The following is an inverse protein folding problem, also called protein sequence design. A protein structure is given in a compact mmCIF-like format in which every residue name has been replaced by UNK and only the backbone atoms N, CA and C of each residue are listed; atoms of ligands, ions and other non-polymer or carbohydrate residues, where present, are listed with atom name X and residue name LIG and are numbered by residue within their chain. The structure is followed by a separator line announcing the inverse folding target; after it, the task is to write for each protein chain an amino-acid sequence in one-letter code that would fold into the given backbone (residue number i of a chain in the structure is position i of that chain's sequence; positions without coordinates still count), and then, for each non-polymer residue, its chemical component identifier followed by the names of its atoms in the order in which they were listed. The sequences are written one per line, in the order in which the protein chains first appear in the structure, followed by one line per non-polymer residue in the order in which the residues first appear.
data_IF_383350005405
#
_entry.id   IF_383350005405
#
_cell.length_a   1.000
_cell.length_b   1.000
_cell.length_c   1.000
_cell.angle_alpha   90.00
_cell.angle_beta   90.00
_cell.angle_gamma   90.00
#
_symmetry.space_group_name_H-M   'P 1'
#
loop_
_entity.id
_entity.type
_entity.pdbx_description
1 polymer ?
#
# COMPACT_ATOMS: atom_id res chain seq x y z
N UNK A 1 2.07 -5.02 -32.64
CA UNK A 1 3.67 -5.02 -32.06
C UNK A 1 3.61 -5.15 -30.63
N UNK A 2 2.91 -6.16 -29.89
CA UNK A 2 2.50 -6.52 -28.85
C UNK A 2 4.41 -6.37 -27.89
N UNK A 3 4.35 -5.53 -26.83
CA UNK A 3 5.62 -5.65 -25.97
C UNK A 3 5.04 -6.73 -24.87
N UNK A 4 5.83 -8.12 -25.03
CA UNK A 4 5.60 -8.80 -23.99
C UNK A 4 6.15 -8.31 -22.68
N UNK A 5 5.05 -7.63 -21.93
CA UNK A 5 5.15 -7.55 -20.28
C UNK A 5 6.05 -8.47 -19.42
N UNK A 6 7.35 -8.60 -19.32
CA UNK A 6 7.75 -9.29 -18.67
C UNK A 6 7.21 -8.95 -16.86
N UNK A 7 6.46 -10.32 -16.78
CA UNK A 7 6.21 -9.85 -15.30
C UNK A 7 7.18 -9.36 -13.70
N UNK A 8 7.17 -8.18 -13.94
CA UNK A 8 7.54 -7.38 -12.84
C UNK A 8 6.36 -7.39 -11.10
N UNK A 9 5.54 -8.48 -11.28
CA UNK A 9 5.27 -8.72 -9.90
C UNK A 9 5.63 -9.46 -9.27
N UNK A 10 5.83 -9.50 -8.03
CA UNK A 10 6.49 -10.77 -7.31
C UNK A 10 5.40 -11.74 -6.66
N UNK A 11 4.78 -12.49 -7.19
CA UNK A 11 3.85 -13.22 -7.12
C UNK A 11 3.64 -13.45 -5.92
N UNK A 12 4.66 -13.82 -4.70
CA UNK A 12 4.28 -13.79 -3.51
C UNK A 12 3.48 -12.61 -2.57
N UNK A 13 3.44 -11.11 -3.64
CA UNK A 13 2.58 -10.38 -2.92
C UNK A 13 1.33 -10.35 -3.27
N UNK A 14 0.71 -10.80 -4.17
CA UNK A 14 -0.86 -11.15 -4.71
C UNK A 14 -1.72 -11.48 -3.98
N UNK A 15 -3.06 -11.37 -3.56
CA UNK A 15 -4.25 -11.77 -2.74
C UNK A 15 -4.59 -10.74 -1.80
N UNK A 16 -4.88 -10.87 -0.90
CA UNK A 16 -5.62 -9.53 -0.16
C UNK A 16 -5.18 -9.84 1.57
N UNK A 17 -4.90 -8.56 1.40
CA UNK A 17 -4.23 -7.77 2.91
C UNK A 17 -5.31 -7.07 3.89
N UNK A 18 -4.98 -7.15 4.91
CA UNK A 18 -5.77 -6.58 6.25
C UNK A 18 -4.73 -5.75 6.91
N UNK A 19 -5.04 -4.27 6.69
CA UNK A 19 -4.19 -3.26 7.74
C UNK A 19 -4.05 -4.47 8.95
N UNK A 20 -2.78 -3.78 9.98
CA UNK A 20 -2.11 -3.72 11.26
C UNK A 20 -2.48 -2.76 12.09
N UNK A 21 -1.34 -1.92 11.49
CA UNK A 21 -0.87 -0.95 11.70
C UNK A 21 -0.95 0.06 10.53
N UNK A 22 -1.14 1.73 11.11
CA UNK A 22 -0.31 2.49 10.17
C UNK A 22 -0.20 4.11 10.80
N UNK A 23 1.19 3.93 10.92
CA UNK A 23 1.90 4.87 11.51
C UNK A 23 2.27 6.42 10.73
N UNK A 24 3.08 7.00 11.18
CA UNK A 24 3.84 8.17 10.70
C UNK A 24 5.21 7.94 11.51
N UNK A 25 5.82 8.77 11.35
CA UNK A 25 7.51 9.19 12.46
C UNK A 25 7.62 10.94 11.89
N UNK A 26 7.24 11.96 12.72
CA UNK A 26 7.73 13.30 12.77
C UNK A 26 8.23 13.34 14.15
N UNK A 27 9.63 14.26 14.00
CA UNK A 27 10.15 14.82 15.03
C UNK A 27 10.71 13.45 15.90
N UNK A 28 10.90 12.58 15.91
CA UNK A 28 11.33 11.23 16.30
C UNK A 28 10.06 11.01 17.41
N UNK A 29 8.90 11.45 16.96
CA UNK A 29 7.98 10.76 17.41
C UNK A 29 6.77 9.75 16.23
N UNK A 30 5.70 9.43 16.99
CA UNK A 30 4.96 7.78 16.39
C UNK A 30 3.74 8.57 16.37
N UNK A 31 3.07 9.11 15.29
CA UNK A 31 1.83 9.45 15.27
C UNK A 31 1.14 8.82 14.32
N UNK A 32 -0.14 8.65 14.57
CA UNK A 32 -1.25 7.63 13.09
C UNK A 32 -2.31 8.63 12.74
N UNK A 33 -1.84 8.61 11.61
CA UNK A 33 -2.20 9.42 10.50
C UNK A 33 -4.20 9.33 10.58
N UNK A 34 -4.59 8.06 10.72
CA UNK A 34 -5.89 8.13 10.96
C UNK A 34 -7.22 7.67 12.26
N UNK A 35 -6.03 7.26 13.28
CA UNK A 35 -6.61 7.81 14.67
C UNK A 35 -5.96 6.02 14.97
N UNK A 36 -6.70 5.81 16.24
CA UNK A 36 -5.78 4.69 16.84
C UNK A 36 -6.18 3.14 16.37
N UNK A 37 -7.93 3.40 16.05
CA UNK A 37 -8.80 2.20 15.64
C UNK A 37 -8.60 1.93 13.87
N UNK A 38 -7.73 2.07 13.20
CA UNK A 38 -7.77 2.61 11.57
C UNK A 38 -7.71 0.92 10.96
N UNK A 39 -8.24 0.83 10.39
CA UNK A 39 -8.49 -0.54 9.02
C UNK A 39 -8.22 -0.45 8.04
N UNK A 40 -7.67 -1.34 7.39
CA UNK A 40 -8.21 -1.33 5.71
C UNK A 40 -7.53 -2.35 5.22
N UNK A 41 -7.69 -2.76 3.72
CA UNK A 41 -7.58 -3.75 3.20
C UNK A 41 -6.76 -3.42 1.79
N UNK A 42 -5.88 -3.57 1.55
CA UNK A 42 -4.77 -3.73 0.15
C UNK A 42 -5.05 -4.72 -0.26
N UNK A 43 -5.16 -4.88 -2.06
CA UNK A 43 -5.52 -6.00 -3.27
C UNK A 43 -4.41 -5.66 -3.88
N UNK A 44 -3.64 -7.21 -4.23
CA UNK A 44 -2.74 -7.08 -5.32
C UNK A 44 -3.31 -8.07 -6.10
N UNK A 45 -3.71 -7.84 -7.62
CA UNK A 45 -4.23 -9.22 -8.19
C UNK A 45 -3.16 -9.49 -9.70
N UNK A 46 -3.37 -10.75 -10.45
CA UNK A 46 -2.25 -11.30 -11.33
C UNK A 46 -2.20 -10.56 -12.27
N UNK A 47 -2.94 -9.75 -12.86
CA UNK A 47 -3.11 -8.67 -13.74
C UNK A 47 -2.45 -7.19 -13.35
N UNK A 48 -1.84 -7.09 -12.57
CA UNK A 48 -0.86 -5.92 -12.00
C UNK A 48 -2.16 -4.86 -11.66
N UNK A 49 -3.21 -5.25 -11.24
CA UNK A 49 -4.08 -3.98 -10.68
C UNK A 49 -3.89 -4.05 -8.60
N UNK A 50 -3.82 -2.55 -8.42
CA UNK A 50 -3.82 -2.86 -7.08
C UNK A 50 -5.25 -1.54 -6.23
N UNK A 51 -5.82 -2.40 -5.09
CA UNK A 51 -6.78 -0.93 -4.69
C UNK A 51 -6.64 -1.10 -3.15
N UNK A 52 -6.72 -0.03 -2.49
CA UNK A 52 -6.29 0.12 -1.20
C UNK A 52 -7.33 1.51 -0.72
N UNK A 53 -7.41 0.54 0.26
CA UNK A 53 -8.64 1.48 1.19
C UNK A 53 -8.23 1.13 3.34
N UNK A 54 -8.27 2.25 3.56
CA UNK A 54 -7.74 2.97 4.58
C UNK A 54 -8.96 3.40 5.53
N UNK A 55 -9.63 3.27 6.89
CA UNK A 55 -10.61 4.08 7.17
C UNK A 55 -10.13 4.25 8.67
N UNK A 56 -10.38 5.03 9.26
CA UNK A 56 -10.51 5.73 10.92
C UNK A 56 -11.30 6.41 11.23
N UNK A 57 -11.21 6.88 12.51
CA UNK A 57 -11.88 8.15 13.00
C UNK A 57 -11.76 9.36 12.50
N UNK A 58 -10.20 9.74 12.01
CA UNK A 58 -9.66 10.67 11.33
C UNK A 58 -10.18 10.80 9.96
N UNK A 59 -10.11 9.88 9.10
CA UNK A 59 -10.74 9.98 8.21
C UNK A 59 -10.75 8.69 7.16
N UNK A 60 -10.46 8.88 5.92
CA UNK A 60 -10.00 7.66 4.64
C UNK A 60 -9.33 7.82 3.62
N UNK A 61 -8.60 7.11 3.24
CA UNK A 61 -7.91 6.92 2.28
C UNK A 61 -7.80 5.87 1.62
N UNK A 62 -8.71 6.11 0.04
CA UNK A 62 -8.92 5.01 -0.86
C UNK A 62 -7.98 5.35 -2.23
N UNK A 63 -7.27 4.52 -2.68
CA UNK A 63 -6.62 4.36 -4.16
C UNK A 63 -7.24 3.07 -4.76
N UNK A 64 -7.15 2.92 -6.06
CA UNK A 64 -6.73 2.55 -7.12
C UNK A 64 -5.73 2.64 -8.23
N UNK A 65 -4.88 1.91 -9.14
CA UNK A 65 -4.55 1.92 -10.13
C UNK A 65 -3.77 0.35 -10.37
N UNK A 66 -2.86 0.45 -10.97
CA UNK A 66 -1.44 -0.35 -11.40
C UNK A 66 -0.32 -0.51 -10.49
N UNK A 67 -0.17 -1.55 -9.97
CA UNK A 67 1.25 -1.59 -9.12
C UNK A 67 2.37 -2.50 -10.24
N UNK A 68 3.78 -2.18 -9.88
CA UNK A 68 4.82 -2.90 -10.10
C UNK A 68 6.10 -3.23 -9.35
N UNK A 69 6.48 -4.02 -9.06
CA UNK A 69 7.60 -4.62 -7.72
C UNK A 69 8.70 -4.27 -8.69
N UNK A 70 9.75 -3.21 -7.96
CA UNK A 70 11.23 -3.31 -8.61
C UNK A 70 11.89 -3.09 -7.28
N UNK A 71 12.97 -4.27 -6.90
CA UNK A 71 14.02 -4.71 -6.28
C UNK A 71 13.24 -4.74 -5.06
N UNK A 72 13.57 -3.78 -3.99
CA UNK A 72 12.92 -3.84 -2.48
C UNK A 72 11.84 -2.78 -2.32
N UNK A 73 10.95 -2.26 -3.62
CA UNK A 73 9.83 -1.31 -3.44
C UNK A 73 9.06 -1.80 -4.53
N UNK A 74 7.38 -1.28 -3.77
CA UNK A 74 6.97 -1.30 -4.61
C UNK A 74 6.03 0.05 -5.18
N UNK A 75 5.96 0.45 -6.74
CA UNK A 75 5.56 1.69 -7.42
C UNK A 75 3.90 1.22 -7.58
N UNK A 76 3.14 2.26 -6.78
CA UNK A 76 1.54 2.50 -7.07
C UNK A 76 1.11 3.48 -8.33
N UNK A 77 1.21 2.94 -9.77
CA UNK A 77 0.30 4.24 -10.13
C UNK A 77 -1.29 3.90 -10.58
N UNK A 78 -1.79 4.96 -9.36
CA UNK A 78 -2.99 5.62 -8.54
C UNK A 78 -3.92 6.17 -10.39
N UNK A 79 -4.99 4.87 -10.32
CA UNK A 79 -6.28 5.89 -11.65
C UNK A 79 -7.12 6.18 -11.21
N UNK A 80 -7.29 5.95 -9.80
CA UNK A 80 -8.74 6.71 -8.66
C UNK A 80 -8.27 7.08 -7.30
N UNK A 81 -8.39 7.82 -6.93
CA UNK A 81 -8.01 8.36 -5.54
C UNK A 81 -8.70 9.16 -4.55
N UNK A 82 -9.08 9.05 -3.40
CA UNK A 82 -9.68 9.69 -2.48
C UNK A 82 -9.60 11.27 -2.23
N UNK A 83 -8.03 11.53 -2.23
CA UNK A 83 -7.71 12.50 -2.55
C UNK A 83 -7.03 13.10 -3.48
N UNK A 84 -7.68 14.05 -4.05
CA UNK A 84 -7.12 14.74 -5.42
C UNK A 84 -5.18 14.78 -6.05
N UNK A 85 -4.84 15.00 -4.90
CA UNK A 85 -3.32 14.83 -4.45
C UNK A 85 -2.54 13.61 -4.85
N UNK A 86 -3.37 13.02 -4.93
CA UNK A 86 -2.92 11.37 -5.71
C UNK A 86 -3.56 11.16 -6.53
N UNK A 87 -4.02 11.88 -7.51
CA UNK A 87 -4.68 11.17 -8.68
C UNK A 87 -3.47 11.10 -9.95
N UNK A 88 -3.53 10.02 -10.42
CA UNK A 88 -2.15 9.64 -11.37
C UNK A 88 -1.04 10.12 -10.77
N UNK A 89 -0.46 9.59 -9.66
CA UNK A 89 0.56 9.58 -9.08
C UNK A 89 1.12 8.70 -9.04
N UNK A 90 2.94 8.45 -9.04
CA UNK A 90 3.48 7.38 -8.60
C UNK A 90 4.01 7.18 -7.37
N UNK A 91 3.42 6.04 -6.43
CA UNK A 91 3.25 6.40 -5.00
C UNK A 91 4.72 4.94 -4.94
N UNK A 92 5.30 5.58 -4.31
CA UNK A 92 6.80 4.68 -4.52
C UNK A 92 6.41 4.11 -2.93
N UNK A 93 6.59 2.69 -2.64
CA UNK A 93 7.14 2.33 -1.45
C UNK A 93 8.07 1.35 -1.56
N UNK A 94 8.97 1.33 0.06
CA UNK A 94 10.10 0.43 0.13
C UNK A 94 9.00 -0.51 0.84
N UNK A 95 9.68 -2.35 -0.03
CA UNK A 95 8.79 -2.97 0.64
C UNK A 95 9.20 -4.16 0.95
N UNK A 96 9.07 -4.41 2.53
CA UNK A 96 9.57 -5.89 2.91
C UNK A 96 8.18 -6.99 2.99
N UNK A 97 8.31 -8.29 2.35
CA UNK A 97 7.77 -9.25 2.72
C UNK A 97 8.44 -10.46 3.08
N UNK A 98 7.28 -10.91 4.36
CA UNK A 98 7.89 -11.99 5.21
C UNK A 98 6.54 -12.68 5.14
N UNK A 99 6.33 -13.82 4.29
CA UNK A 99 5.43 -15.08 4.75
C UNK A 99 3.93 -14.44 4.56
N UNK A 100 3.03 -14.30 5.75
CA UNK A 100 1.67 -13.47 5.51
C UNK A 100 1.98 -12.12 6.09
N UNK A 101 3.19 -11.56 6.75
CA UNK A 101 3.68 -10.13 6.90
C UNK A 101 3.78 -9.37 5.78
N UNK A 102 3.93 -8.05 5.63
CA UNK A 102 3.86 -7.01 4.22
C UNK A 102 4.22 -6.18 4.96
N UNK A 103 4.93 -5.18 4.84
CA UNK A 103 5.98 -4.16 5.72
C UNK A 103 5.78 -2.93 4.35
N UNK A 104 5.02 -1.73 4.38
CA UNK A 104 5.06 -0.38 3.24
C UNK A 104 5.82 0.66 3.65
N UNK A 105 6.95 1.37 3.82
CA UNK A 105 7.34 2.23 3.61
C UNK A 105 7.36 3.25 2.80
N UNK A 106 6.67 4.59 3.44
CA UNK A 106 6.65 5.39 2.02
C UNK A 106 8.17 6.83 2.87
N UNK A 107 9.27 7.02 2.31
CA UNK A 107 10.18 7.31 2.32
C UNK A 107 9.67 9.33 2.97
N UNK A 108 10.02 10.16 3.15
CA UNK A 108 9.77 11.42 3.71
C UNK A 108 9.41 12.26 2.22
N UNK A 109 9.00 13.10 2.09
CA UNK A 109 8.71 13.69 0.80
C UNK A 109 8.29 14.90 0.85
N UNK A 110 8.82 16.37 0.65
CA UNK A 110 8.99 17.57 1.06
C UNK A 110 7.90 18.22 2.17
N UNK A 111 8.73 17.90 3.30
CA UNK A 111 7.86 17.85 4.77
C UNK A 111 6.79 16.97 5.04
N UNK A 112 6.95 15.93 4.23
CA UNK A 112 6.03 14.31 4.79
C UNK A 112 6.78 13.60 5.52
N UNK A 113 6.04 13.02 6.86
CA UNK A 113 6.80 12.24 7.33
C UNK A 113 7.24 11.25 6.52
N UNK A 114 7.77 10.11 7.46
CA UNK A 114 7.93 8.75 6.88
C UNK A 114 6.78 7.76 7.56
N UNK A 115 6.16 7.17 6.24
CA UNK A 115 4.95 6.35 6.37
C UNK A 115 5.53 5.23 6.78
N UNK A 116 4.50 4.26 7.93
CA UNK A 116 4.94 2.96 7.48
C UNK A 116 3.63 2.08 7.83
N UNK A 117 3.00 1.18 7.10
CA UNK A 117 1.62 0.43 7.21
C UNK A 117 2.66 -1.14 7.00
N UNK A 118 1.68 -1.89 8.45
CA UNK A 118 1.74 -3.24 8.38
C UNK A 118 0.59 -4.12 7.99
N UNK A 119 0.79 -5.05 7.20
CA UNK A 119 -0.13 -5.52 7.16
C UNK A 119 -0.19 -6.96 6.78
N UNK A 120 -1.01 -7.65 7.10
CA UNK A 120 -1.22 -9.29 7.17
C UNK A 120 -2.07 -9.70 6.63
N UNK A 121 -1.45 -10.93 5.29
CA UNK A 121 -2.34 -11.34 4.68
C UNK A 121 -3.50 -12.20 5.15
N UNK A 122 -4.56 -11.82 4.08
CA UNK A 122 -6.03 -12.12 4.93
C UNK A 122 -5.69 -13.86 4.27
N UNK A 123 -5.86 -14.91 5.52
CA UNK A 123 -6.26 -16.08 4.97
C UNK A 123 -7.40 -16.49 4.38
N UNK A 124 -7.76 -17.16 3.21
CA UNK A 124 -8.88 -17.29 2.55
C UNK A 124 -9.84 -18.52 3.61
N UNK A 125 -10.66 -17.25 3.95
CA UNK A 125 -12.05 -18.36 4.85
C UNK A 125 -12.69 -19.25 3.72
N UNK A 126 -12.24 -20.18 3.70
CA UNK A 126 -13.14 -21.46 3.34
C UNK A 126 -14.47 -20.96 4.31
N UNK A 127 -15.99 -20.71 3.52
CA UNK A 127 -16.88 -20.76 3.79
C UNK A 127 -17.30 -22.35 4.13
#
# INVERSE_FOLDING_TARGET
MSASASSTANPAVLGTWRLLSFTAEEDGRVVRPLGETCRGQLIYTEEGCVSAQLAGTEGYIGYAGRFEWRDDQVVHRTTLASSPQWQEKELTRAARLDGDMLELRAAPQHGQPCLVLLWRRESAQKQ
#
